data_IF_875061965380
#
_entry.id   IF_875061965380
#
_cell.length_a   1.000
_cell.length_b   1.000
_cell.length_c   1.000
_cell.angle_alpha   90.00
_cell.angle_beta   90.00
_cell.angle_gamma   90.00
#
_symmetry.space_group_name_H-M   'P 1'
#
loop_
_entity.id
_entity.type
_entity.pdbx_description
1 polymer ?
#
# COMPACT_ATOMS: atom_id res chain seq x y z
N UNK A 1 -34.44 -18.55 17.77
CA UNK A 1 -33.16 -18.36 18.02
C UNK A 1 -32.15 -17.37 18.00
N UNK A 2 -32.22 -16.13 18.36
CA UNK A 2 -31.63 -15.04 17.99
C UNK A 2 -29.81 -15.12 17.60
N UNK A 3 -29.50 -16.29 18.33
CA UNK A 3 -28.00 -16.17 18.18
C UNK A 3 -27.48 -17.05 17.42
N UNK A 4 -28.28 -18.07 16.66
CA UNK A 4 -28.37 -18.66 15.23
C UNK A 4 -28.30 -17.72 13.82
N UNK A 5 -29.24 -16.59 14.00
CA UNK A 5 -29.15 -15.81 12.80
C UNK A 5 -28.15 -15.23 13.20
N UNK A 6 -27.45 -14.38 14.02
CA UNK A 6 -26.34 -13.60 14.06
C UNK A 6 -24.86 -14.21 13.52
N UNK A 7 -24.72 -15.95 13.95
CA UNK A 7 -23.92 -16.60 13.22
C UNK A 7 -24.08 -16.56 11.89
N UNK A 8 -25.21 -17.17 11.31
CA UNK A 8 -24.80 -16.53 10.14
C UNK A 8 -24.86 -15.52 9.28
N UNK A 9 -24.61 -14.27 10.11
CA UNK A 9 -23.76 -13.05 9.24
C UNK A 9 -22.38 -13.46 9.25
N UNK A 10 -21.85 -14.42 9.62
CA UNK A 10 -20.52 -14.26 9.25
C UNK A 10 -20.12 -15.39 8.02
N UNK A 11 -20.48 -14.10 7.48
CA UNK A 11 -19.89 -14.07 5.67
C UNK A 11 -19.47 -12.85 5.35
N UNK A 12 -18.93 -11.85 5.62
CA UNK A 12 -18.80 -10.76 5.22
C UNK A 12 -16.96 -11.34 5.22
N UNK A 13 -16.42 -9.89 4.70
CA UNK A 13 -14.96 -9.61 4.06
C UNK A 13 -14.69 -9.17 5.45
N UNK A 14 -13.56 -9.83 6.21
CA UNK A 14 -12.69 -8.98 7.54
C UNK A 14 -11.80 -7.75 6.83
N UNK A 15 -12.34 -6.56 7.43
CA UNK A 15 -11.14 -5.39 7.03
C UNK A 15 -10.77 -4.92 8.63
N UNK A 16 -9.27 -5.04 8.49
CA UNK A 16 -8.31 -4.71 9.32
C UNK A 16 -7.72 -3.83 9.49
N UNK A 17 -6.58 -3.03 10.27
CA UNK A 17 -5.51 -2.24 9.92
C UNK A 17 -4.27 -2.71 11.03
N UNK A 18 -2.63 -2.79 10.41
CA UNK A 18 -1.70 -3.27 12.16
C UNK A 18 -1.10 -2.57 11.08
N UNK A 19 -0.04 -2.38 12.13
CA UNK A 19 1.20 -2.35 11.86
C UNK A 19 2.12 -3.24 11.48
N UNK A 20 3.19 -2.57 10.34
CA UNK A 20 4.12 -3.63 9.64
C UNK A 20 5.16 -3.74 10.58
N UNK A 21 5.39 -4.72 11.03
CA UNK A 21 6.71 -4.96 12.21
C UNK A 21 8.07 -4.22 11.19
N UNK A 22 8.95 -3.64 11.66
CA UNK A 22 10.52 -4.18 11.23
C UNK A 22 10.86 -4.91 11.10
N UNK A 23 12.20 -5.19 10.52
CA UNK A 23 13.05 -6.90 10.84
C UNK A 23 13.29 -7.88 9.62
N UNK A 24 13.06 -8.86 9.60
CA UNK A 24 13.56 -10.16 9.06
C UNK A 24 11.98 -10.33 9.02
N UNK A 25 11.94 -10.70 7.70
CA UNK A 25 10.32 -11.44 6.97
C UNK A 25 9.31 -10.54 7.24
N UNK A 26 7.78 -10.54 6.66
CA UNK A 26 6.58 -10.03 6.52
C UNK A 26 6.06 -10.20 7.41
N UNK A 27 5.63 -9.09 8.46
CA UNK A 27 4.68 -9.28 9.17
C UNK A 27 4.19 -7.99 9.77
N UNK A 28 2.72 -8.26 10.37
CA UNK A 28 2.21 -7.62 10.19
C UNK A 28 1.22 -7.43 11.65
N UNK A 29 1.46 -6.45 12.48
CA UNK A 29 0.63 -6.66 13.96
C UNK A 29 -0.54 -5.84 14.04
N UNK A 30 -1.85 -6.24 14.27
CA UNK A 30 -3.15 -5.56 14.35
C UNK A 30 -3.95 -6.11 15.13
N UNK A 31 -5.11 -6.64 15.18
CA UNK A 31 -6.23 -7.56 16.25
C UNK A 31 -5.08 -8.66 16.59
N UNK A 32 -4.57 -9.38 15.98
CA UNK A 32 -3.84 -10.23 15.71
C UNK A 32 -2.54 -10.21 15.12
N UNK A 33 -1.24 -11.00 15.51
CA UNK A 33 0.20 -11.34 14.42
C UNK A 33 -0.72 -11.63 13.25
N UNK A 34 -0.12 -10.76 12.06
CA UNK A 34 -0.25 -11.78 11.03
C UNK A 34 1.29 -12.00 10.18
N UNK A 35 1.70 -13.31 10.29
CA UNK A 35 3.13 -14.10 10.08
C UNK A 35 3.28 -14.55 8.49
N UNK A 36 4.02 -13.68 7.66
CA UNK A 36 3.95 -13.57 6.24
C UNK A 36 2.72 -13.54 5.71
N UNK A 37 2.17 -12.92 5.80
CA UNK A 37 0.49 -12.86 5.03
C UNK A 37 1.05 -12.44 3.96
N UNK A 38 0.52 -12.96 2.25
CA UNK A 38 0.03 -12.38 1.18
C UNK A 38 -0.14 -10.95 0.72
N UNK A 39 0.45 -10.69 0.10
CA UNK A 39 0.47 -9.09 0.01
C UNK A 39 0.05 -9.34 -1.56
N UNK A 40 -1.60 -8.55 -1.81
CA UNK A 40 -1.61 -8.15 -3.08
C UNK A 40 -1.60 -6.84 -3.76
N UNK A 41 -1.10 -6.76 -5.21
CA UNK A 41 -1.12 -5.68 -6.18
C UNK A 41 -1.97 -6.19 -7.17
N UNK A 42 -1.84 -4.57 -8.11
CA UNK A 42 -2.42 -4.70 -9.15
C UNK A 42 -1.26 -5.73 -10.08
N UNK A 43 -1.87 -6.40 -11.32
CA UNK A 43 -1.14 -6.96 -12.16
C UNK A 43 0.50 -6.04 -13.10
N UNK A 44 1.40 -6.49 -12.47
CA UNK A 44 2.38 -6.09 -13.17
C UNK A 44 3.36 -5.04 -11.84
N UNK A 45 3.05 -4.85 -11.05
CA UNK A 45 3.38 -4.21 -10.07
C UNK A 45 3.87 -5.49 -8.95
N UNK A 46 4.59 -5.25 -8.13
CA UNK A 46 5.09 -6.27 -7.03
C UNK A 46 5.69 -4.91 -5.91
N UNK A 47 5.47 -5.23 -5.08
CA UNK A 47 6.10 -3.98 -3.55
C UNK A 47 5.84 -5.00 -2.31
N UNK A 48 6.97 -4.69 -1.29
CA UNK A 48 6.57 -5.33 0.30
C UNK A 48 6.51 -4.27 0.84
N UNK A 49 5.25 -4.30 1.98
CA UNK A 49 4.72 -3.35 3.01
C UNK A 49 6.50 -3.33 3.75
N UNK A 50 6.57 -2.01 4.24
CA UNK A 50 7.81 -1.37 4.80
C UNK A 50 7.62 -1.09 6.12
N UNK A 51 8.27 -1.80 6.95
CA UNK A 51 8.14 -1.50 8.54
C UNK A 51 7.97 -0.04 8.80
N UNK A 52 7.47 -0.34 10.15
CA UNK A 52 6.46 1.56 10.79
C UNK A 52 5.28 1.76 9.60
N UNK A 53 4.88 1.12 8.40
CA UNK A 53 3.60 1.37 7.45
C UNK A 53 2.64 1.22 8.41
N UNK A 54 1.10 1.52 8.13
CA UNK A 54 -0.04 1.22 8.85
C UNK A 54 -0.24 0.54 7.43
N UNK A 55 -0.60 -1.03 7.83
CA UNK A 55 -1.35 -2.09 6.57
C UNK A 55 -2.49 -1.94 6.50
N UNK A 56 -3.25 -2.06 5.39
CA UNK A 56 -4.67 -2.38 5.14
C UNK A 56 -4.91 -4.05 5.32
N UNK A 57 -5.85 -4.71 6.15
CA UNK A 57 -5.72 -6.02 5.82
C UNK A 57 -6.94 -6.82 5.07
N UNK A 58 -7.35 -7.22 4.72
CA UNK A 58 -8.42 -7.91 3.83
C UNK A 58 -8.14 -9.72 4.05
N UNK A 59 -9.65 -10.14 4.99
CA UNK A 59 -9.15 -11.53 5.65
C UNK A 59 -7.75 -11.92 5.41
N UNK A 60 -6.65 -11.20 5.90
CA UNK A 60 -5.29 -11.40 6.50
C UNK A 60 -4.60 -11.28 4.84
N UNK A 61 -5.51 -11.11 4.22
CA UNK A 61 -3.99 -10.72 2.41
C UNK A 61 -3.58 -8.95 3.67
N UNK A 62 -2.63 -8.99 2.98
CA UNK A 62 -1.99 -7.23 2.77
C UNK A 62 -2.61 -6.80 1.93
N UNK A 63 -3.37 -5.78 1.41
CA UNK A 63 -4.37 -5.12 0.54
C UNK A 63 -3.00 -3.62 0.22
N UNK A 64 -2.20 -3.57 0.78
CA UNK A 64 -1.17 -2.23 0.73
C UNK A 64 -1.32 -1.51 2.08
N UNK A 65 -0.48 -0.48 2.07
CA UNK A 65 0.08 0.66 2.96
C UNK A 65 -0.68 1.65 2.89
N UNK A 66 -1.46 2.45 4.26
CA UNK A 66 -1.66 3.42 4.32
C UNK A 66 -0.63 4.69 3.49
N UNK A 67 -0.94 5.23 2.50
CA UNK A 67 0.39 5.87 1.97
C UNK A 67 0.89 7.48 3.00
N UNK A 68 0.40 7.39 4.18
CA UNK A 68 0.09 8.72 4.92
C UNK A 68 0.38 9.51 4.02
N UNK A 69 -0.10 10.79 5.00
CA UNK A 69 0.01 11.72 3.81
C UNK A 69 1.49 12.44 3.47
N UNK A 70 1.37 11.89 2.46
CA UNK A 70 2.40 12.30 1.28
C UNK A 70 1.76 13.67 0.67
N UNK A 71 2.17 14.52 1.72
CA UNK A 71 1.30 16.07 1.34
C UNK A 71 2.27 16.91 0.74
N UNK A 72 3.19 16.03 -0.35
CA UNK A 72 4.00 16.57 -1.45
C UNK A 72 2.97 16.03 -2.74
N UNK A 73 2.60 15.00 -2.47
CA UNK A 73 1.98 14.92 -3.69
C UNK A 73 0.77 15.43 -4.28
N UNK A 74 0.53 16.08 -5.38
CA UNK A 74 -0.61 17.08 -6.24
C UNK A 74 -2.01 16.49 -6.72
N UNK A 75 -3.15 16.84 -6.88
CA UNK A 75 -3.76 15.98 -7.45
C UNK A 75 -3.60 15.82 -9.27
N UNK A 76 -3.80 14.56 -9.42
CA UNK A 76 -2.98 14.64 -11.09
C UNK A 76 -1.54 13.91 -10.82
N UNK A 77 -0.50 13.64 -9.68
CA UNK A 77 0.28 12.97 -9.77
C UNK A 77 0.13 11.57 -9.31
N UNK A 78 1.08 10.68 -9.21
CA UNK A 78 1.35 9.43 -9.32
C UNK A 78 3.11 9.74 -9.17
N UNK A 79 3.46 8.40 -7.65
CA UNK A 79 4.50 8.33 -7.05
C UNK A 79 4.54 6.87 -6.70
N UNK A 80 5.73 6.68 -7.09
CA UNK A 80 6.13 5.12 -7.22
C UNK A 80 7.47 5.45 -6.04
N UNK A 81 7.86 4.45 -4.85
CA UNK A 81 8.95 4.81 -4.17
C UNK A 81 9.52 3.91 -3.44
N UNK A 82 10.36 3.12 -3.28
CA UNK A 82 11.18 2.68 -1.98
C UNK A 82 11.77 3.07 -1.09
N UNK A 83 11.41 2.47 0.30
CA UNK A 83 12.36 2.41 1.59
C UNK A 83 14.08 3.25 1.24
N UNK A 84 14.76 2.32 0.70
CA UNK A 84 15.99 2.76 0.12
C UNK A 84 16.16 3.98 -0.79
N UNK A 85 14.77 4.74 -0.83
CA UNK A 85 14.63 5.97 -1.62
C UNK A 85 14.82 6.11 -3.07
N UNK A 86 14.42 5.49 -3.64
CA UNK A 86 14.48 5.15 -5.48
C UNK A 86 12.63 5.74 -5.42
N UNK A 87 12.89 6.69 -6.85
CA UNK A 87 11.21 7.08 -6.93
C UNK A 87 11.08 7.37 -8.39
N UNK A 88 9.86 7.22 -8.86
CA UNK A 88 9.61 7.70 -10.31
C UNK A 88 8.43 8.69 -9.60
N UNK A 89 8.00 9.86 -9.85
CA UNK A 89 7.24 10.34 -10.24
C UNK A 89 6.99 11.51 -11.41
N UNK A 90 5.51 11.02 -11.26
CA UNK A 90 4.97 11.31 -12.49
C UNK A 90 4.23 12.86 -12.42
N UNK A 91 4.36 13.95 -12.86
CA UNK A 91 3.54 15.45 -12.33
C UNK A 91 3.06 15.19 -13.47
N UNK A 92 1.31 15.94 -12.77
CA UNK A 92 0.22 16.95 -13.44
C UNK A 92 0.61 17.52 -14.41
N UNK A 93 1.82 17.97 -14.73
CA UNK A 93 2.27 19.24 -15.61
C UNK A 93 2.64 18.19 -17.04
N UNK A 94 3.21 16.54 -16.46
CA UNK A 94 3.84 15.84 -18.20
C UNK A 94 4.53 15.55 -17.72
N UNK A 95 5.84 16.21 -16.46
CA UNK A 95 6.98 15.89 -16.25
C UNK A 95 7.14 14.55 -15.80
N UNK A 96 8.57 13.66 -15.57
CA UNK A 96 8.53 12.61 -14.97
C UNK A 96 10.15 12.76 -14.10
N UNK A 97 9.99 12.63 -13.29
CA UNK A 97 11.06 12.87 -12.09
C UNK A 97 11.45 11.10 -11.61
N UNK A 98 12.55 10.80 -12.14
CA UNK A 98 13.04 9.88 -11.87
C UNK A 98 14.12 10.21 -10.49
N UNK A 99 14.38 9.66 -9.49
CA UNK A 99 15.27 10.07 -8.72
C UNK A 99 15.87 11.41 -8.30
N UNK A 100 15.01 12.29 -8.44
CA UNK A 100 15.09 13.84 -8.60
C UNK A 100 15.88 14.33 -9.91
N UNK A 101 16.05 13.33 -10.93
CA UNK A 101 16.22 13.87 -12.65
C UNK A 101 15.08 14.31 -12.97
N UNK A 102 14.96 14.84 -13.67
CA UNK A 102 13.75 15.87 -14.43
C UNK A 102 13.46 15.50 -15.40
N UNK A 103 12.73 14.30 -16.51
CA UNK A 103 12.53 14.11 -17.85
C UNK A 103 10.96 15.51 -18.31
N UNK A 104 11.40 16.60 -19.27
CA UNK A 104 10.06 17.12 -19.63
C UNK A 104 9.49 16.46 -20.66
N UNK A 105 7.90 16.65 -20.14
CA UNK A 105 6.71 16.13 -20.76
C UNK A 105 7.64 16.28 -22.65
N UNK A 106 7.76 15.31 -23.51
CA UNK A 106 7.66 14.93 -24.24
C UNK A 106 6.79 16.32 -25.43
N UNK A 107 7.43 17.30 -26.14
CA UNK A 107 7.01 17.93 -27.28
C UNK A 107 7.05 17.39 -28.78
N UNK A 108 6.13 16.92 -29.32
CA UNK A 108 6.57 16.39 -30.72
C UNK A 108 5.86 17.82 -31.57
N UNK A 109 6.84 18.13 -32.25
CA UNK A 109 7.02 18.40 -33.52
C UNK A 109 6.91 18.34 -34.99
#
# INVERSE_FOLDING_TARGET
MWLTAQLKKAGGLRLGRGLVQAGEGFRVQGEREFSAPEQVAPYGVSSRAAGGKEAVMVDGLCAGVLSGSDSRLQAGEVRLYSAGGAEILLKNNGDVVINGQVFPKYLEG
#
